data_IF_917682051810
#
_entry.id   IF_917682051810
#
_cell.length_a   1.000
_cell.length_b   1.000
_cell.length_c   1.000
_cell.angle_alpha   90.00
_cell.angle_beta   90.00
_cell.angle_gamma   90.00
#
_symmetry.space_group_name_H-M   'P 1'
#
loop_
_entity.id
_entity.type
_entity.pdbx_description
1 polymer ?
#
# COMPACT_ATOMS: atom_id res chain seq x y z
N UNK A 1 -2.51 -7.96 0.21
CA UNK A 1 -3.47 -8.20 -0.70
C UNK A 1 -4.79 -9.06 0.08
N UNK A 2 -4.82 -10.46 0.50
CA UNK A 2 -5.91 -11.15 1.56
C UNK A 2 -6.57 -10.13 1.89
N UNK A 3 -5.63 -9.21 3.32
CA UNK A 3 -6.54 -8.06 4.75
C UNK A 3 -7.47 -7.67 3.76
N UNK A 4 -7.14 -6.21 2.33
CA UNK A 4 -7.81 -5.54 1.83
C UNK A 4 -9.25 -6.64 0.61
N UNK A 5 -8.55 -7.76 0.40
CA UNK A 5 -9.58 -8.66 -0.35
C UNK A 5 -10.56 -8.93 0.82
N UNK A 6 -10.23 -9.61 1.76
CA UNK A 6 -11.34 -9.87 2.77
C UNK A 6 -12.23 -8.92 2.96
N UNK A 7 -11.35 -7.35 3.17
CA UNK A 7 -12.04 -6.22 3.60
C UNK A 7 -13.44 -5.98 2.64
N UNK A 8 -13.12 -5.53 1.42
CA UNK A 8 -13.92 -5.43 0.38
C UNK A 8 -15.08 -6.81 0.57
N UNK A 9 -14.77 -7.67 0.65
CA UNK A 9 -15.33 -9.18 0.48
C UNK A 9 -16.80 -8.89 1.79
N UNK A 10 -15.94 -8.65 2.65
CA UNK A 10 -16.85 -8.46 4.01
C UNK A 10 -17.15 -9.93 4.79
N UNK A 11 -17.56 -10.17 6.17
CA UNK A 11 -17.22 -11.44 6.95
C UNK A 11 -18.30 -12.46 6.17
N UNK A 12 -19.28 -11.88 6.07
CA UNK A 12 -20.71 -12.99 5.68
C UNK A 12 -20.06 -13.88 4.38
N UNK A 13 -19.36 -13.21 3.36
CA UNK A 13 -18.99 -13.79 2.05
C UNK A 13 -17.83 -14.41 2.72
N UNK A 14 -16.70 -13.62 2.86
CA UNK A 14 -15.34 -14.57 3.47
C UNK A 14 -15.83 -16.07 4.44
N UNK A 15 -17.12 -15.24 5.42
CA UNK A 15 -17.40 -17.16 6.52
C UNK A 15 -17.95 -18.22 5.23
N UNK A 16 -18.74 -17.80 4.24
CA UNK A 16 -19.04 -18.71 3.64
C UNK A 16 -18.29 -19.76 2.29
N UNK A 17 -17.22 -19.49 2.60
CA UNK A 17 -16.33 -19.65 1.86
C UNK A 17 -14.43 -20.10 2.91
N UNK A 18 -14.99 -19.95 4.05
CA UNK A 18 -13.32 -20.06 5.14
C UNK A 18 -12.96 -21.95 4.08
N UNK A 19 -13.34 -22.65 3.93
CA UNK A 19 -12.85 -24.01 3.39
C UNK A 19 -12.41 -23.93 2.61
N UNK A 20 -12.25 -22.80 1.48
CA UNK A 20 -11.35 -22.72 0.35
C UNK A 20 -10.16 -21.71 0.51
N UNK A 21 -10.75 -20.95 1.45
CA UNK A 21 -9.42 -20.07 2.13
C UNK A 21 -8.62 -20.83 2.67
N UNK A 22 -9.15 -21.79 3.35
CA UNK A 22 -7.95 -23.11 4.15
C UNK A 22 -7.61 -23.67 3.25
N UNK A 23 -8.13 -24.01 1.99
CA UNK A 23 -7.93 -24.74 1.38
C UNK A 23 -6.33 -24.51 0.13
N UNK A 24 -6.57 -23.46 -0.15
CA UNK A 24 -5.65 -22.51 -0.62
C UNK A 24 -4.52 -22.39 0.04
N UNK A 25 -4.34 -22.21 1.40
CA UNK A 25 -3.58 -21.74 2.13
C UNK A 25 -2.98 -23.29 2.46
N UNK A 26 -3.45 -24.58 2.93
CA UNK A 26 -3.08 -26.33 2.53
C UNK A 26 -2.43 -26.11 1.18
N UNK A 27 -2.57 -26.01 0.06
CA UNK A 27 -2.06 -26.35 -1.54
C UNK A 27 -0.88 -25.57 -1.39
N UNK A 28 -0.73 -24.02 -0.60
CA UNK A 28 0.04 -23.24 -0.91
C UNK A 28 1.19 -23.48 0.19
N UNK A 29 0.65 -24.70 1.09
CA UNK A 29 1.66 -25.19 2.49
C UNK A 29 2.40 -26.29 1.45
N UNK A 30 1.77 -26.94 0.93
CA UNK A 30 2.14 -28.61 0.45
C UNK A 30 2.67 -27.69 -0.74
N UNK A 31 2.85 -26.93 -1.27
CA UNK A 31 4.20 -26.24 -2.09
C UNK A 31 5.08 -25.77 -1.80
N UNK A 32 5.08 -25.18 -0.67
CA UNK A 32 6.16 -24.78 0.12
C UNK A 32 7.08 -25.70 0.86
N UNK A 33 6.70 -26.75 1.47
CA UNK A 33 7.02 -28.68 1.84
C UNK A 33 7.78 -28.93 0.57
N UNK A 34 6.66 -28.95 -0.56
CA UNK A 34 7.61 -29.67 -1.67
C UNK A 34 8.73 -28.99 -2.41
N UNK A 35 8.98 -27.66 -2.08
CA UNK A 35 10.22 -26.98 -2.29
C UNK A 35 11.17 -27.12 -1.25
N UNK A 36 11.24 -27.09 0.42
CA UNK A 36 11.66 -27.66 0.79
C UNK A 36 12.56 -28.84 0.90
N UNK A 37 11.60 -29.61 -0.03
CA UNK A 37 12.57 -31.30 0.70
C UNK A 37 13.41 -31.73 -0.97
N UNK A 38 13.00 -30.52 -1.89
CA UNK A 38 13.17 -30.76 -3.50
C UNK A 38 14.91 -30.87 -3.32
N UNK A 39 15.92 -30.22 -2.73
CA UNK A 39 16.87 -30.05 -1.99
C UNK A 39 17.30 -31.37 -1.77
N UNK A 40 17.08 -32.10 -1.16
CA UNK A 40 17.05 -33.56 -0.24
C UNK A 40 17.40 -34.67 -1.38
N UNK A 41 16.54 -34.95 -2.57
CA UNK A 41 17.06 -35.57 -3.83
C UNK A 41 18.48 -35.34 -4.55
N UNK A 42 19.34 -34.43 -4.19
CA UNK A 42 20.25 -33.92 -4.93
C UNK A 42 19.99 -33.72 -6.23
N UNK A 43 18.84 -33.44 -6.80
CA UNK A 43 18.60 -32.71 -8.69
C UNK A 43 17.40 -32.02 -8.07
N UNK A 44 18.54 -30.49 -8.15
CA UNK A 44 17.60 -29.22 -7.99
C UNK A 44 17.39 -28.47 -9.03
N UNK A 45 16.98 -28.76 -10.01
CA UNK A 45 16.39 -28.86 -11.30
C UNK A 45 15.15 -27.56 -11.33
N UNK A 46 14.34 -28.29 -10.50
CA UNK A 46 12.74 -27.77 -11.13
C UNK A 46 12.31 -26.51 -10.13
N UNK A 47 13.29 -26.50 -9.01
CA UNK A 47 12.95 -25.46 -7.84
C UNK A 47 13.39 -24.26 -8.22
N UNK A 48 14.80 -24.62 -8.80
CA UNK A 48 15.55 -22.89 -8.90
C UNK A 48 15.20 -22.53 -10.79
N UNK A 49 15.02 -23.40 -11.39
CA UNK A 49 14.03 -22.92 -12.41
C UNK A 49 13.41 -22.07 -12.58
N UNK A 50 12.36 -22.59 -11.65
CA UNK A 50 11.40 -22.24 -11.53
C UNK A 50 10.91 -20.85 -10.89
N UNK A 51 11.94 -20.52 -9.88
CA UNK A 51 11.76 -19.34 -9.09
C UNK A 51 12.97 -18.44 -9.99
N UNK A 52 13.71 -18.67 -10.93
CA UNK A 52 14.98 -17.94 -11.32
C UNK A 52 13.56 -17.11 -12.80
N UNK A 53 12.77 -18.04 -13.34
CA UNK A 53 11.64 -17.59 -14.12
C UNK A 53 10.41 -16.89 -13.22
N UNK A 54 10.16 -16.69 -12.30
CA UNK A 54 9.23 -16.12 -11.59
C UNK A 54 10.02 -14.56 -11.11
N UNK A 55 11.18 -14.78 -11.01
CA UNK A 55 11.73 -13.50 -10.61
C UNK A 55 11.97 -12.59 -12.19
N UNK A 56 12.51 -13.12 -13.15
CA UNK A 56 12.36 -12.30 -14.41
C UNK A 56 11.00 -12.04 -15.07
N UNK A 57 9.61 -12.46 -14.74
CA UNK A 57 8.69 -12.64 -15.13
C UNK A 57 8.69 -11.54 -14.25
N UNK A 58 8.44 -11.28 -12.63
CA UNK A 58 8.09 -10.36 -11.57
C UNK A 58 8.72 -9.10 -12.37
N UNK A 59 10.03 -8.99 -12.23
CA UNK A 59 11.17 -7.86 -13.19
C UNK A 59 10.66 -7.37 -14.43
N UNK A 60 10.32 -7.99 -15.26
CA UNK A 60 9.46 -7.68 -16.30
C UNK A 60 8.05 -6.73 -16.66
N UNK A 61 7.18 -7.50 -15.61
CA UNK A 61 5.75 -7.36 -15.20
C UNK A 61 5.90 -5.83 -14.45
N UNK A 62 7.08 -5.56 -13.39
CA UNK A 62 7.32 -4.34 -13.18
C UNK A 62 7.96 -3.10 -13.72
N UNK A 63 8.54 -3.76 -14.60
CA UNK A 63 9.13 -2.84 -15.46
C UNK A 63 8.46 -2.21 -17.08
N UNK A 64 7.23 -3.32 -16.96
CA UNK A 64 6.41 -2.80 -18.07
C UNK A 64 5.37 -2.15 -17.66
N UNK A 65 4.72 -2.20 -16.33
CA UNK A 65 3.93 -1.40 -15.77
C UNK A 65 4.41 -0.31 -15.51
N UNK A 66 5.51 0.31 -15.12
CA UNK A 66 6.35 1.52 -14.48
C UNK A 66 6.09 1.83 -16.13
N UNK A 67 6.47 1.77 -17.27
CA UNK A 67 6.94 2.25 -18.72
C UNK A 67 5.69 2.62 -18.46
N UNK A 68 4.38 1.75 -18.84
CA UNK A 68 2.96 1.98 -19.41
C UNK A 68 2.60 3.61 -18.05
N UNK A 69 2.64 4.09 -16.67
CA UNK A 69 2.52 4.12 -15.77
C UNK A 69 3.15 5.59 -16.27
N UNK A 70 3.85 6.26 -17.06
CA UNK A 70 4.86 7.12 -17.26
C UNK A 70 5.35 7.63 -16.19
N UNK A 71 5.66 7.19 -15.17
CA UNK A 71 6.44 7.35 -13.20
C UNK A 71 8.10 6.37 -13.52
N UNK A 72 8.58 7.16 -14.37
CA UNK A 72 10.34 6.60 -14.50
C UNK A 72 11.09 7.24 -14.01
N UNK A 73 10.77 6.86 -13.00
CA UNK A 73 11.54 7.21 -11.87
C UNK A 73 12.64 6.20 -11.76
N UNK A 74 13.72 6.64 -11.59
CA UNK A 74 15.38 5.90 -11.48
C UNK A 74 15.16 4.79 -10.51
N UNK A 75 14.41 5.43 -9.43
CA UNK A 75 13.93 3.64 -8.22
C UNK A 75 13.18 2.80 -8.79
N UNK A 76 12.16 3.19 -10.01
CA UNK A 76 11.33 2.21 -10.61
C UNK A 76 12.23 1.04 -11.60
N UNK A 77 12.77 1.59 -12.42
CA UNK A 77 14.60 0.91 -12.98
C UNK A 77 14.82 0.24 -12.31
N UNK A 78 15.82 0.62 -11.13
CA UNK A 78 16.50 -0.03 -10.19
C UNK A 78 15.62 -1.29 -9.76
N UNK A 79 14.56 -0.92 -9.18
CA UNK A 79 14.07 -2.33 -8.85
C UNK A 79 13.69 -3.03 -9.48
N UNK A 80 13.58 -2.98 -11.01
CA UNK A 80 13.13 -4.05 -11.86
C UNK A 80 14.25 -4.75 -12.23
N UNK A 81 15.28 -3.86 -12.22
CA UNK A 81 16.80 -4.48 -12.79
C UNK A 81 17.28 -5.05 -11.50
N UNK A 82 16.82 -5.06 -9.99
CA UNK A 82 17.28 -5.30 -8.53
C UNK A 82 16.10 -6.84 -9.17
N UNK A 83 15.49 -7.51 -9.77
CA UNK A 83 14.39 -8.50 -10.31
C UNK A 83 14.87 -9.03 -10.95
N UNK A 84 15.03 -8.22 -12.06
CA UNK A 84 15.67 -8.60 -13.76
C UNK A 84 17.10 -9.86 -13.82
N UNK A 85 17.59 -8.61 -12.69
CA UNK A 85 18.91 -9.24 -13.51
C UNK A 85 19.44 -10.92 -12.28
N UNK A 86 19.08 -10.84 -11.28
CA UNK A 86 19.57 -12.19 -10.28
C UNK A 86 18.60 -13.22 -11.34
N UNK A 87 17.11 -12.86 -11.82
CA UNK A 87 16.37 -13.61 -12.24
C UNK A 87 16.83 -14.61 -13.50
N UNK A 88 17.35 -13.63 -14.49
CA UNK A 88 18.53 -13.92 -15.94
C UNK A 88 19.67 -14.86 -15.50
N UNK A 89 20.44 -14.43 -14.46
CA UNK A 89 21.39 -15.17 -13.86
C UNK A 89 21.06 -16.59 -13.41
N UNK A 90 20.09 -17.11 -12.36
CA UNK A 90 19.56 -18.26 -11.93
C UNK A 90 19.08 -19.33 -13.43
N UNK A 91 18.63 -18.49 -14.60
CA UNK A 91 18.29 -19.21 -16.02
C UNK A 91 19.01 -19.50 -17.11
N UNK A 92 19.96 -18.71 -16.53
CA UNK A 92 21.12 -19.14 -17.75
C UNK A 92 22.50 -19.85 -17.01
N UNK A 93 22.34 -20.00 -15.89
CA UNK A 93 23.42 -21.28 -15.37
C UNK A 93 23.14 -21.40 -13.83
N UNK A 94 22.44 -22.64 -13.67
CA UNK A 94 22.04 -22.87 -12.42
C UNK A 94 23.14 -22.96 -11.37
N UNK A 95 24.14 -23.85 -12.18
CA UNK A 95 25.12 -25.26 -11.29
C UNK A 95 26.20 -24.08 -11.38
N UNK A 96 26.54 -23.31 -11.82
CA UNK A 96 28.04 -22.05 -11.63
C UNK A 96 28.01 -21.33 -10.80
N UNK A 97 26.96 -21.03 -10.67
CA UNK A 97 26.08 -19.64 -9.87
C UNK A 97 25.52 -19.43 -8.79
N UNK A 98 25.34 -20.99 -7.69
CA UNK A 98 25.11 -21.43 -6.67
C UNK A 98 25.20 -20.52 -5.91
N UNK A 99 26.54 -20.85 -5.14
CA UNK A 99 27.16 -19.48 -4.18
C UNK A 99 26.98 -17.90 -4.29
N UNK A 100 26.99 -17.45 -5.93
CA UNK A 100 26.42 -16.17 -6.41
C UNK A 100 24.82 -15.71 -5.90
N UNK A 101 24.07 -16.87 -6.10
CA UNK A 101 22.79 -16.29 -5.98
C UNK A 101 22.47 -16.10 -4.62
N UNK A 102 23.19 -17.52 -3.76
CA UNK A 102 23.15 -17.85 -2.27
C UNK A 102 23.48 -16.03 -1.94
N UNK A 103 24.89 -15.66 -2.06
CA UNK A 103 25.12 -14.47 -1.76
C UNK A 103 24.81 -13.13 -2.04
N UNK A 104 24.09 -13.24 -3.08
CA UNK A 104 22.90 -12.19 -3.80
C UNK A 104 21.38 -12.49 -3.07
N UNK A 105 21.32 -13.10 -2.44
CA UNK A 105 19.96 -13.71 -1.85
C UNK A 105 19.90 -13.09 -0.65
N UNK A 106 21.13 -13.57 0.11
CA UNK A 106 21.63 -12.94 1.68
C UNK A 106 21.48 -11.53 1.72
N UNK A 107 22.61 -10.97 0.60
CA UNK A 107 23.01 -9.34 0.88
C UNK A 107 21.50 -8.96 0.69
N UNK A 108 20.62 -9.41 -0.40
CA UNK A 108 19.11 -8.47 -0.01
C UNK A 108 18.46 -8.90 0.66
N UNK A 109 18.39 -9.99 1.56
CA UNK A 109 17.90 -9.63 3.04
C UNK A 109 18.55 -9.15 4.17
N UNK A 110 19.76 -9.00 4.11
CA UNK A 110 20.35 -8.45 5.40
C UNK A 110 19.96 -6.77 4.82
N UNK A 111 20.13 -6.00 4.01
CA UNK A 111 20.03 -4.98 3.59
C UNK A 111 18.31 -4.62 3.81
N UNK A 112 17.22 -5.00 3.63
CA UNK A 112 15.76 -4.95 3.87
C UNK A 112 15.97 -5.70 5.27
N UNK A 113 16.12 -5.77 5.97
CA UNK A 113 16.21 -6.60 7.45
C UNK A 113 17.19 -5.01 8.29
N UNK A 114 17.98 -4.38 7.88
CA UNK A 114 18.56 -3.20 8.59
C UNK A 114 17.93 -2.28 8.20
N UNK A 115 17.29 -1.97 7.43
CA UNK A 115 16.61 -0.81 6.62
C UNK A 115 14.82 -1.03 7.85
N UNK A 116 14.71 -2.17 7.47
CA UNK A 116 13.42 -2.49 8.22
C UNK A 116 13.73 -1.97 9.63
N UNK A 117 14.84 -2.67 10.33
CA UNK A 117 15.20 -2.32 11.72
C UNK A 117 15.28 -0.83 12.05
N UNK A 118 15.95 -0.37 11.06
CA UNK A 118 16.03 1.31 11.52
C UNK A 118 14.90 2.10 11.31
N UNK A 119 13.86 1.40 10.64
CA UNK A 119 12.71 2.64 10.32
C UNK A 119 11.49 1.71 11.92
N UNK A 120 11.64 0.41 12.11
CA UNK A 120 10.95 0.15 13.51
C UNK A 120 11.81 0.76 14.37
N UNK A 121 13.00 1.15 15.03
CA UNK A 121 13.66 2.00 15.90
C UNK A 121 13.42 3.31 15.79
N UNK A 122 12.84 3.72 14.60
CA UNK A 122 12.63 5.73 14.22
C UNK A 122 11.24 5.71 14.91
N UNK A 123 10.54 4.70 14.39
CA UNK A 123 8.83 5.38 14.02
C UNK A 123 8.06 4.58 15.29
N UNK A 124 8.74 3.39 15.75
CA UNK A 124 8.00 2.71 16.89
C UNK A 124 6.64 2.65 16.21
N UNK A 125 6.43 2.01 15.09
CA UNK A 125 4.39 1.67 15.16
C UNK A 125 4.28 0.68 15.69
N UNK A 126 2.42 0.77 15.92
CA UNK A 126 2.04 -0.06 16.81
C UNK A 126 2.19 -1.52 16.00
N UNK A 127 3.03 -2.73 16.70
CA UNK A 127 3.05 -4.33 16.84
C UNK A 127 4.82 -4.15 16.52
N UNK A 128 5.31 -2.92 16.63
CA UNK A 128 7.02 -2.58 15.66
C UNK A 128 7.75 -3.36 16.59
N UNK A 129 7.32 -4.71 17.69
CA UNK A 129 8.06 -5.73 18.20
C UNK A 129 7.94 -6.77 17.74
N UNK A 130 6.98 -7.01 17.01
CA UNK A 130 7.19 -8.11 16.02
C UNK A 130 7.85 -7.91 14.35
N UNK A 131 7.58 -6.66 14.17
CA UNK A 131 8.75 -6.28 12.82
C UNK A 131 10.16 -5.99 13.13
N UNK A 132 10.14 -6.17 14.41
CA UNK A 132 12.20 -6.13 14.99
C UNK A 132 12.09 -7.50 14.72
N UNK A 133 11.32 -8.63 15.58
CA UNK A 133 11.54 -10.19 15.40
C UNK A 133 11.80 -10.58 14.43
N UNK A 134 10.79 -9.81 13.55
CA UNK A 134 10.80 -10.62 11.96
C UNK A 134 12.24 -10.01 11.39
N UNK A 135 12.69 -9.04 11.14
CA UNK A 135 13.97 -8.31 10.95
C UNK A 135 15.08 -9.16 11.44
N UNK A 136 14.75 -9.71 12.63
CA UNK A 136 16.06 -10.46 13.58
C UNK A 136 16.40 -12.10 12.89
N UNK A 137 15.08 -12.85 12.31
CA UNK A 137 15.02 -13.64 11.58
C UNK A 137 15.74 -13.46 10.63
N UNK A 138 15.21 -12.40 9.70
CA UNK A 138 15.59 -11.98 7.99
C UNK A 138 17.06 -11.70 8.26
N UNK A 139 17.80 -11.10 9.51
CA UNK A 139 19.17 -11.64 9.65
C UNK A 139 19.80 -12.33 9.35
N UNK A 140 19.35 -13.27 10.42
CA UNK A 140 19.85 -14.90 10.52
C UNK A 140 19.85 -15.80 9.10
N UNK A 141 18.85 -15.67 8.76
CA UNK A 141 18.12 -16.48 6.93
C UNK A 141 19.27 -15.35 6.12
N UNK A 142 19.78 -14.19 6.43
CA UNK A 142 20.98 -13.55 5.51
C UNK A 142 22.33 -14.12 6.00
N UNK A 143 22.74 -14.48 7.30
CA UNK A 143 23.31 -15.49 7.27
C UNK A 143 23.86 -16.12 6.93
N UNK A 144 23.02 -17.11 7.36
CA UNK A 144 22.76 -18.48 6.84
C UNK A 144 23.04 -18.51 5.15
N UNK A 145 22.26 -17.34 4.70
CA UNK A 145 22.96 -17.42 2.85
C UNK A 145 24.33 -17.13 3.04
N UNK A 146 25.12 -16.31 3.61
CA UNK A 146 26.56 -16.14 3.33
C UNK A 146 27.69 -17.38 3.46
N UNK A 147 27.07 -18.08 4.47
CA UNK A 147 28.15 -19.64 4.88
C UNK A 147 26.92 -21.02 4.61
N UNK A 148 27.91 -22.14 4.15
CA UNK A 148 27.74 -23.27 3.78
C UNK A 148 27.08 -23.99 5.21
N UNK A 149 26.89 -23.69 6.30
CA UNK A 149 26.57 -24.12 7.24
C UNK A 149 25.64 -23.32 7.97
N UNK A 150 24.77 -23.80 8.49
CA UNK A 150 24.22 -25.52 8.82
C UNK A 150 23.31 -25.89 7.48
N UNK A 151 23.01 -24.76 6.48
CA UNK A 151 22.19 -25.29 5.33
C UNK A 151 23.39 -24.72 4.20
N UNK A 152 23.40 -25.84 3.22
CA UNK A 152 24.50 -25.78 2.01
C UNK A 152 24.07 -24.49 1.34
N UNK A 153 24.49 -23.93 0.40
CA UNK A 153 24.30 -22.82 -0.47
C UNK A 153 23.22 -23.70 -1.57
N UNK A 154 23.46 -24.57 -1.95
CA UNK A 154 22.40 -24.88 -2.85
C UNK A 154 20.89 -24.98 -2.19
N UNK A 155 20.88 -25.57 -1.02
CA UNK A 155 19.65 -25.63 -0.46
C UNK A 155 19.19 -24.24 0.45
N UNK A 156 19.78 -23.39 0.49
CA UNK A 156 19.50 -22.11 1.16
C UNK A 156 18.54 -21.43 0.36
N UNK A 157 18.39 -20.98 -0.76
CA UNK A 157 17.46 -19.97 -1.46
C UNK A 157 16.03 -21.23 -1.57
N UNK A 158 15.71 -21.90 -1.65
CA UNK A 158 14.77 -23.23 -1.58
C UNK A 158 13.89 -23.13 -0.06
N UNK A 159 15.42 -23.77 1.25
CA UNK A 159 14.43 -23.41 1.98
C UNK A 159 14.26 -22.12 2.64
N UNK A 160 14.63 -20.71 2.56
CA UNK A 160 13.78 -19.38 3.10
C UNK A 160 12.71 -19.28 1.97
N UNK A 161 12.59 -19.64 0.88
CA UNK A 161 11.29 -19.74 0.03
C UNK A 161 10.29 -20.67 1.00
N UNK A 162 10.60 -21.85 1.13
CA UNK A 162 9.77 -22.94 1.28
C UNK A 162 9.18 -22.46 2.81
N UNK A 163 10.09 -22.01 3.72
CA UNK A 163 9.69 -21.81 5.14
C UNK A 163 8.82 -20.23 4.93
N UNK A 164 8.80 -19.56 4.21
CA UNK A 164 8.40 -18.37 4.22
C UNK A 164 6.93 -18.75 3.47
N UNK A 165 6.63 -19.80 2.76
CA UNK A 165 5.59 -19.86 2.11
C UNK A 165 4.84 -20.90 2.80
N UNK A 166 5.79 -21.44 3.77
CA UNK A 166 4.74 -22.31 5.02
C UNK A 166 4.53 -21.89 6.28
N UNK A 167 5.16 -20.21 6.44
CA UNK A 167 4.82 -19.29 7.57
C UNK A 167 3.44 -18.40 6.81
N UNK A 168 3.72 -18.23 5.89
CA UNK A 168 2.28 -17.44 5.16
C UNK A 168 1.35 -18.39 4.98
N UNK A 169 1.26 -19.80 4.49
CA UNK A 169 0.36 -20.67 4.32
C UNK A 169 -0.45 -20.87 6.02
N UNK A 170 0.59 -20.72 7.00
CA UNK A 170 -0.23 -20.96 8.34
C UNK A 170 -0.77 -19.89 8.52
N UNK A 171 -0.55 -18.32 8.30
CA UNK A 171 -1.34 -16.87 8.28
C UNK A 171 -2.58 -17.29 7.74
N UNK A 172 -2.76 -18.20 6.69
CA UNK A 172 -4.28 -17.71 5.85
C UNK A 172 -4.68 -19.00 6.93
N UNK A 173 -4.48 -19.91 6.94
CA UNK A 173 -5.17 -20.92 7.18
C UNK A 173 -5.72 -20.60 8.97
N UNK A 174 -4.80 -20.16 9.94
CA UNK A 174 -5.48 -19.49 10.68
C UNK A 174 -6.29 -18.67 10.69
N UNK A 175 -6.15 -17.82 9.60
CA UNK A 175 -7.77 -16.25 9.27
C UNK A 175 -8.61 -16.85 8.92
N UNK A 176 -8.77 -18.02 8.28
CA UNK A 176 -9.46 -19.07 7.91
C UNK A 176 -10.44 -19.73 9.18
N UNK A 177 -9.94 -20.00 9.91
CA UNK A 177 -10.50 -20.23 10.88
C UNK A 177 -10.69 -19.66 11.77
N UNK A 178 -10.46 -18.45 11.90
CA UNK A 178 -10.72 -17.12 12.98
C UNK A 178 -12.39 -16.76 12.38
N UNK A 179 -12.06 -16.69 10.98
CA UNK A 179 -13.08 -16.25 10.19
C UNK A 179 -14.53 -17.46 10.46
N UNK A 180 -13.88 -18.52 10.17
CA UNK A 180 -15.17 -19.42 10.74
C UNK A 180 -16.00 -19.12 12.21
N UNK A 181 -15.23 -19.00 13.35
CA UNK A 181 -15.35 -18.53 14.53
C UNK A 181 -15.93 -16.97 14.44
N UNK A 182 -16.48 -16.10 13.99
CA UNK A 182 -16.83 -14.88 14.35
C UNK A 182 -18.53 -15.02 14.71
N UNK A 183 -18.85 -14.12 15.29
CA UNK A 183 -20.15 -13.71 15.12
C UNK A 183 -20.82 -13.00 14.37
N UNK A 184 -21.58 -13.90 13.54
CA UNK A 184 -22.69 -12.93 13.00
C UNK A 184 -22.43 -11.51 12.86
N UNK A 185 -22.89 -10.07 12.20
CA UNK A 185 -21.97 -8.82 12.22
C UNK A 185 -21.26 -7.98 12.70
N UNK A 186 -20.15 -9.19 13.65
CA UNK A 186 -18.90 -8.86 13.36
C UNK A 186 -18.02 -8.31 12.55
N UNK A 187 -17.40 -7.02 12.74
CA UNK A 187 -16.46 -6.13 11.62
C UNK A 187 -15.55 -7.24 11.28
N UNK A 188 -14.96 -7.19 9.71
CA UNK A 188 -13.68 -7.87 9.37
C UNK A 188 -12.78 -7.63 10.28
N UNK A 189 -12.85 -6.20 10.41
CA UNK A 189 -11.42 -5.69 11.33
C UNK A 189 -10.86 -6.10 13.18
N UNK A 190 -12.08 -7.09 13.21
CA UNK A 190 -11.99 -7.55 14.38
C UNK A 190 -11.19 -8.52 14.26
N UNK A 191 -10.54 -9.30 13.42
CA UNK A 191 -9.89 -10.60 12.96
C UNK A 191 -8.53 -10.35 13.75
N UNK A 192 -7.47 -11.46 14.06
CA UNK A 192 -5.98 -10.43 14.22
C UNK A 192 -5.11 -10.20 13.30
N UNK A 193 -5.72 -10.77 11.86
CA UNK A 193 -4.87 -10.51 11.17
C UNK A 193 -4.88 -8.68 10.37
N UNK A 194 -5.75 -7.94 10.90
CA UNK A 194 -6.16 -6.84 10.74
C UNK A 194 -5.27 -6.32 12.42
N UNK A 195 -4.88 -7.18 13.08
CA UNK A 195 -4.21 -7.13 14.38
C UNK A 195 -3.08 -6.00 14.54
N UNK A 196 -2.80 -5.19 13.59
CA UNK A 196 -1.99 -3.72 13.86
C UNK A 196 -3.07 -2.93 14.62
N UNK A 197 -3.71 -3.42 15.10
CA UNK A 197 -4.74 -2.71 16.35
C UNK A 197 -3.69 -1.15 16.94
N UNK A 198 -4.11 -0.07 16.51
CA UNK A 198 -3.51 1.40 17.29
C UNK A 198 -4.06 0.87 18.89
N UNK A 199 -3.09 1.07 19.40
CA UNK A 199 -3.74 0.70 20.88
C UNK A 199 -5.17 1.49 21.14
N UNK A 200 -5.94 2.49 20.70
CA UNK A 200 -7.07 3.31 20.77
C UNK A 200 -8.19 2.94 19.66
N UNK A 201 -7.60 1.31 19.26
CA UNK A 201 -8.64 1.14 17.80
C UNK A 201 -9.35 -0.11 18.61
N UNK A 202 -10.65 0.14 18.91
CA UNK A 202 -11.86 -0.76 19.04
C UNK A 202 -12.58 -1.04 18.19
N UNK A 203 -12.97 -2.71 17.84
CA UNK A 203 -13.76 -2.85 16.97
C UNK A 203 -15.31 -2.58 17.23
N UNK A 204 -15.55 -1.62 16.08
CA UNK A 204 -16.77 -1.38 16.68
C UNK A 204 -17.92 -1.81 15.53
N UNK A 205 -18.61 -2.29 16.53
CA UNK A 205 -19.53 -3.23 16.17
C UNK A 205 -20.94 -2.37 15.48
N UNK A 206 -21.54 -2.31 14.29
CA UNK A 206 -22.78 -1.27 13.45
C UNK A 206 -23.75 -1.95 14.59
N UNK A 207 -24.46 -0.97 15.07
CA UNK A 207 -25.35 -1.43 15.66
C UNK A 207 -26.19 -1.47 14.31
N UNK A 208 -27.51 -3.02 14.74
CA UNK A 208 -28.69 -3.23 13.93
C UNK A 208 -29.51 -1.80 13.53
N UNK A 209 -29.47 -1.98 12.23
CA UNK A 209 -30.65 -0.95 12.14
C UNK A 209 -32.08 -1.17 12.74
N UNK A 210 -32.34 -0.79 13.91
CA UNK A 210 -33.50 -1.07 14.13
C UNK A 210 -34.33 -0.65 13.78
N UNK A 211 -35.52 -1.60 13.44
CA UNK A 211 -36.89 -1.86 13.22
C UNK A 211 -37.77 -0.18 13.76
N UNK A 212 -37.60 1.02 12.72
CA UNK A 212 -37.58 2.26 13.05
C UNK A 212 -36.68 3.65 13.34
N UNK A 213 -35.44 2.98 12.31
CA UNK A 213 -35.10 4.29 11.89
C UNK A 213 -35.68 4.74 10.81
N UNK A 214 -36.02 6.20 11.51
CA UNK A 214 -36.81 7.16 11.01
C UNK A 214 -35.93 8.10 10.11
N UNK A 215 -34.67 7.19 9.79
CA UNK A 215 -33.93 8.33 8.51
C UNK A 215 -33.94 7.94 7.16
N UNK A 216 -34.48 9.36 6.56
CA UNK A 216 -34.34 9.26 5.13
C UNK A 216 -33.68 8.71 4.24
N UNK A 217 -33.42 7.72 3.27
CA UNK A 217 -32.71 7.34 2.53
C UNK A 217 -31.96 8.58 1.73
N UNK A 218 -30.37 9.02 2.02
CA UNK A 218 -29.95 10.02 1.40
C UNK A 218 -29.75 9.46 -0.64
N UNK A 219 -31.06 10.44 -1.09
CA UNK A 219 -30.95 10.09 -2.29
C UNK A 219 -29.16 10.68 -2.90
N UNK A 220 -28.87 9.58 -3.56
CA UNK A 220 -27.37 9.74 -4.67
C UNK A 220 -26.42 9.91 -2.86
N UNK A 221 -25.91 9.07 -2.37
CA UNK A 221 -25.58 8.89 -1.39
C UNK A 221 -23.33 9.43 -1.94
N UNK A 222 -23.10 10.06 -1.81
CA UNK A 222 -21.85 10.50 -2.29
C UNK A 222 -20.67 10.41 -1.29
N UNK A 223 -19.57 9.39 -0.78
CA UNK A 223 -18.45 10.02 0.06
C UNK A 223 -17.11 10.43 -0.67
N UNK A 224 -16.88 12.04 0.04
CA UNK A 224 -15.70 12.68 -1.09
C UNK A 224 -14.28 12.80 0.42
N UNK A 225 -13.40 12.00 -0.47
CA UNK A 225 -11.78 12.03 0.04
C UNK A 225 -11.16 13.79 -0.52
N UNK A 226 -10.86 14.51 0.32
CA UNK A 226 -10.41 16.10 0.41
C UNK A 226 -8.75 15.82 0.80
N UNK A 227 -8.37 16.19 -0.36
CA UNK A 227 -6.52 16.06 -0.03
C UNK A 227 -6.05 17.31 -0.38
N UNK A 228 -5.50 17.57 0.31
CA UNK A 228 -4.25 19.14 0.40
C UNK A 228 -2.67 18.26 0.25
N UNK A 229 -2.00 18.20 -1.03
CA UNK A 229 -1.06 18.27 -1.02
C UNK A 229 0.32 18.90 -0.31
N UNK A 230 1.39 18.50 0.21
CA UNK A 230 1.96 19.17 0.63
C UNK A 230 2.95 19.77 0.21
N UNK A 231 2.82 19.62 -1.66
CA UNK A 231 3.27 20.42 -2.52
C UNK A 231 2.75 22.06 -2.71
N UNK A 232 1.26 21.85 -2.96
CA UNK A 232 0.12 22.67 -3.23
C UNK A 232 0.16 23.73 -2.04
N UNK A 233 0.51 23.06 -0.71
CA UNK A 233 0.20 23.93 0.78
C UNK A 233 1.44 25.14 0.90
N UNK A 234 2.26 25.01 0.02
CA UNK A 234 3.90 25.73 0.13
C UNK A 234 4.31 26.51 -0.74
N UNK A 235 4.77 27.91 -0.66
CA UNK A 235 4.43 28.93 -1.95
C UNK A 235 6.16 28.53 -2.30
N UNK A 236 6.83 28.19 -1.69
CA UNK A 236 8.06 27.50 -2.35
C UNK A 236 8.89 26.58 -1.78
N UNK A 237 8.32 25.28 -1.87
CA UNK A 237 9.10 24.40 -1.97
C UNK A 237 10.54 23.67 -2.44
N UNK A 238 11.25 23.03 -1.40
CA UNK A 238 12.42 22.68 -2.06
C UNK A 238 11.92 21.14 -2.54
N UNK A 239 12.47 21.31 -4.33
CA UNK A 239 12.21 20.01 -4.41
C UNK A 239 12.82 18.88 -4.64
N UNK A 240 12.23 18.32 -3.80
CA UNK A 240 12.65 16.38 -3.76
C UNK A 240 11.73 16.07 -4.04
N UNK A 241 11.82 15.13 -5.30
CA UNK A 241 10.65 14.50 -5.79
C UNK A 241 10.01 13.28 -5.26
N UNK A 242 10.95 12.87 -4.09
CA UNK A 242 10.50 11.63 -3.63
C UNK A 242 10.03 11.68 -2.17
N UNK A 243 10.40 12.80 -1.44
CA UNK A 243 9.93 12.97 0.03
C UNK A 243 8.87 13.29 0.15
N UNK A 244 8.81 14.92 -1.13
CA UNK A 244 7.50 15.69 -1.00
C UNK A 244 6.25 15.71 -0.85
N UNK A 245 6.01 14.12 -1.85
CA UNK A 245 4.77 13.64 -2.26
C UNK A 245 4.54 12.77 -0.93
N UNK A 246 5.43 12.25 -0.49
CA UNK A 246 4.96 11.26 0.24
C UNK A 246 5.20 11.50 2.20
N UNK A 247 5.89 12.25 2.38
CA UNK A 247 6.25 12.37 3.41
C UNK A 247 6.23 13.15 4.51
N UNK A 248 6.61 14.59 3.48
CA UNK A 248 6.62 16.35 3.93
C UNK A 248 7.40 17.22 2.70
N UNK A 249 6.76 18.06 2.86
CA UNK A 249 7.52 19.33 1.77
C UNK A 249 8.59 20.25 2.83
N UNK A 250 9.62 20.37 2.82
CA UNK A 250 10.54 21.49 3.73
C UNK A 250 10.57 22.92 2.85
N UNK A 251 10.47 23.87 3.46
CA UNK A 251 10.55 25.11 3.00
C UNK A 251 12.15 25.45 3.17
N UNK A 252 12.22 26.40 1.95
CA UNK A 252 13.74 27.31 2.16
C UNK A 252 14.48 27.73 4.00
N UNK A 253 13.03 27.91 4.55
CA UNK A 253 13.14 28.33 6.25
C UNK A 253 13.50 27.33 6.76
N UNK A 254 12.75 26.02 6.66
CA UNK A 254 13.22 24.71 7.36
C UNK A 254 11.96 24.30 8.21
N UNK A 255 10.94 25.13 7.69
CA UNK A 255 9.65 24.49 7.96
C UNK A 255 8.89 23.59 7.54
N UNK A 256 8.25 22.66 8.07
CA UNK A 256 7.87 20.96 7.39
C UNK A 256 6.34 21.81 7.15
N UNK A 257 6.01 21.42 6.03
CA UNK A 257 4.54 20.59 5.86
C UNK A 257 4.07 19.70 5.15
N UNK A 258 2.97 19.32 5.83
CA UNK A 258 2.58 17.70 6.28
C UNK A 258 1.34 17.21 5.34
N UNK A 259 0.58 18.44 4.22
CA UNK A 259 -0.52 18.29 3.90
C UNK A 259 -1.63 18.51 5.26
N UNK A 260 -2.44 17.69 4.35
CA UNK A 260 -4.17 17.40 5.11
C UNK A 260 -4.64 16.69 3.97
N UNK A 261 -6.09 15.97 4.84
CA UNK A 261 -6.91 15.20 4.21
C UNK A 261 -8.28 14.96 5.14
N UNK A 262 -8.78 15.15 4.68
CA UNK A 262 -9.97 15.36 5.38
C UNK A 262 -11.45 14.17 4.33
N UNK A 263 -12.33 13.43 5.37
CA UNK A 263 -13.74 12.80 4.76
C UNK A 263 -14.90 13.66 4.69
N UNK A 264 -15.84 13.79 3.63
CA UNK A 264 -17.10 14.46 3.79
C UNK A 264 -17.89 13.25 3.14
N UNK A 265 -19.39 13.33 4.08
CA UNK A 265 -20.57 12.51 3.21
C UNK A 265 -21.40 13.28 3.85
N UNK A 266 -21.95 14.15 2.89
CA UNK A 266 -22.76 15.36 2.75
C UNK A 266 -24.62 14.31 2.95
N UNK A 267 -25.21 15.22 3.85
CA UNK A 267 -25.62 16.31 4.38
C UNK A 267 -24.43 16.09 6.02
N UNK A 268 -24.32 15.17 6.56
CA UNK A 268 -24.23 14.44 7.98
C UNK A 268 -23.00 14.70 8.28
N UNK A 269 -21.92 14.21 7.96
CA UNK A 269 -20.95 13.67 8.51
C UNK A 269 -19.57 14.16 7.84
N UNK A 270 -18.46 15.11 8.61
CA UNK A 270 -17.40 15.76 8.27
C UNK A 270 -16.26 14.84 8.98
N UNK A 271 -15.33 14.51 8.42
CA UNK A 271 -13.99 13.48 9.55
C UNK A 271 -12.88 14.80 9.29
N UNK A 272 -12.49 15.34 9.86
CA UNK A 272 -11.02 16.48 10.11
C UNK A 272 -10.35 16.43 11.42
N UNK A 273 -9.09 15.68 11.41
CA UNK A 273 -8.67 15.83 12.87
C UNK A 273 -7.03 16.36 12.54
N UNK A 274 -7.28 17.54 13.49
CA UNK A 274 -6.10 18.61 13.28
C UNK A 274 -5.59 17.98 15.42
N UNK A 275 -4.14 18.96 15.20
CA UNK A 275 -3.56 19.21 16.05
C UNK A 275 -4.14 20.59 16.67
N UNK A 276 -4.50 20.77 18.62
CA UNK A 276 -5.66 21.51 18.83
C UNK A 276 -4.88 23.15 19.16
N UNK A 277 -3.37 23.27 19.06
CA UNK A 277 -2.82 24.05 18.77
C UNK A 277 -1.84 23.99 17.92
N UNK A 278 -1.65 25.00 17.06
CA UNK A 278 -1.46 25.08 15.72
C UNK A 278 -0.35 26.04 16.04
N UNK A 279 1.37 25.31 15.75
CA UNK A 279 2.80 25.72 15.86
C UNK A 279 3.39 25.08 14.83
N UNK A 280 4.16 26.03 13.94
CA UNK A 280 5.23 25.35 12.37
C UNK A 280 6.64 24.69 13.52
N UNK A 281 6.53 23.24 13.07
CA UNK A 281 7.48 22.62 13.71
C UNK A 281 9.04 23.19 12.75
N UNK A 282 9.88 23.14 13.54
CA UNK A 282 11.70 22.99 12.84
C UNK A 282 11.71 21.44 12.77
N UNK A 283 13.01 21.23 11.59
CA UNK A 283 13.35 20.05 11.07
C UNK A 283 13.52 18.89 12.73
N UNK A 284 14.07 19.68 13.44
CA UNK A 284 14.29 18.81 14.98
C UNK A 284 13.16 18.18 15.47
N UNK A 285 12.45 19.08 15.96
CA UNK A 285 11.17 18.49 16.42
C UNK A 285 10.19 17.59 15.68
N UNK A 286 10.49 17.81 14.21
CA UNK A 286 9.39 17.46 13.16
C UNK A 286 10.27 15.88 13.41
N UNK A 287 11.52 15.17 13.80
CA UNK A 287 12.30 14.41 14.07
C UNK A 287 12.12 13.44 15.29
N UNK A 288 11.93 14.47 16.12
CA UNK A 288 11.06 14.34 17.44
C UNK A 288 9.71 13.59 17.54
N UNK A 289 8.96 14.24 16.61
CA UNK A 289 7.70 13.90 16.36
C UNK A 289 7.17 12.79 15.42
N UNK A 290 8.28 12.01 14.82
CA UNK A 290 7.81 10.83 14.13
C UNK A 290 7.65 9.83 14.82
N UNK A 291 8.06 9.72 16.02
CA UNK A 291 8.28 8.62 17.01
C UNK A 291 6.81 8.22 17.56
N UNK A 292 5.94 7.22 17.08
CA UNK A 292 4.43 6.83 17.14
C UNK A 292 4.11 6.24 18.78
N UNK A 293 4.95 6.85 20.09
CA UNK A 293 5.04 6.51 20.98
C UNK A 293 3.90 7.45 21.58
N UNK A 294 3.58 7.41 22.85
CA UNK A 294 2.10 7.94 23.48
C UNK A 294 3.26 9.43 24.30
N UNK A 295 4.26 9.48 24.36
CA UNK A 295 5.08 10.83 24.60
C UNK A 295 4.77 11.75 23.47
N UNK A 296 4.49 11.31 22.40
CA UNK A 296 4.34 12.35 21.56
C UNK A 296 2.49 12.54 20.80
N UNK A 297 2.15 12.13 21.97
CA UNK A 297 0.21 12.57 21.89
C UNK A 297 0.45 13.67 22.68
N UNK A 298 -1.11 14.57 21.77
CA UNK A 298 -1.41 16.13 21.88
C UNK A 298 -2.14 15.96 22.04
N UNK A 299 -3.12 17.02 22.32
CA UNK A 299 -5.18 17.21 22.74
C UNK A 299 -5.04 17.63 20.71
N UNK A 300 -6.04 17.35 20.36
CA UNK A 300 -6.57 17.45 19.30
C UNK A 300 -8.00 17.72 19.34
N UNK A 301 -8.32 18.34 17.93
CA UNK A 301 -9.74 19.35 17.08
C UNK A 301 -10.14 18.54 16.44
N UNK A 302 -11.16 18.63 16.28
CA UNK A 302 -12.26 18.31 14.54
C UNK A 302 -12.74 19.14 14.09
N UNK A 303 -13.00 19.29 12.84
CA UNK A 303 -13.42 20.46 12.19
C UNK A 303 -14.71 20.29 11.81
N UNK A 304 -16.11 21.28 11.78
CA UNK A 304 -17.51 20.73 11.59
C UNK A 304 -17.76 20.46 10.68
N UNK A 305 -17.07 21.34 9.59
CA UNK A 305 -17.45 20.98 7.86
C UNK A 305 -16.73 21.25 6.93
N UNK A 306 -16.68 20.54 5.52
CA UNK A 306 -15.20 21.50 4.70
C UNK A 306 -15.46 22.79 3.92
N UNK A 307 -16.63 22.92 4.49
CA UNK A 307 -16.98 24.85 4.09
C UNK A 307 -16.15 25.57 5.17
N UNK A 308 -15.96 25.11 6.32
CA UNK A 308 -15.32 25.94 7.90
C UNK A 308 -13.83 25.96 6.92
N UNK A 309 -13.42 24.64 6.88
CA UNK A 309 -11.89 23.71 6.28
C UNK A 309 -11.63 25.15 5.44
N UNK A 310 -11.90 25.05 4.33
CA UNK A 310 -11.82 25.16 2.56
C UNK A 310 -12.11 26.90 3.01
N UNK A 311 -12.59 27.41 3.97
CA UNK A 311 -12.70 29.33 3.76
C UNK A 311 -11.56 29.51 4.78
N UNK A 312 -11.60 29.05 5.67
CA UNK A 312 -9.96 29.10 7.31
C UNK A 312 -8.88 28.86 6.37
N UNK A 313 -8.24 28.24 5.27
CA UNK A 313 -7.38 27.55 4.75
C UNK A 313 -7.31 27.84 3.51
N UNK A 314 -8.17 26.90 1.91
CA UNK A 314 -8.17 26.88 0.79
C UNK A 314 -8.62 25.66 1.01
N UNK A 315 -9.52 25.81 -0.70
CA UNK A 315 -10.23 24.50 -1.15
C UNK A 315 -9.05 23.17 -1.73
N UNK A 316 -9.66 21.99 -1.23
CA UNK A 316 -8.82 20.77 -1.54
C UNK A 316 -8.16 21.21 -2.85
N UNK A 317 -7.33 20.18 -2.88
CA UNK A 317 -5.90 20.59 -3.91
C UNK A 317 -6.90 18.96 -5.03
N UNK A 318 -7.47 17.82 -4.56
CA UNK A 318 -7.70 16.77 -4.96
C UNK A 318 -9.08 16.69 -4.11
N UNK A 319 -10.06 15.36 -4.91
CA UNK A 319 -11.40 14.58 -4.41
C UNK A 319 -11.13 13.59 -4.84
N UNK A 320 -11.76 12.60 -4.31
CA UNK A 320 -11.83 11.15 -4.67
C UNK A 320 -13.17 11.03 -3.82
N UNK A 321 -14.04 10.56 -5.00
CA UNK A 321 -15.39 10.60 -4.77
C UNK A 321 -16.01 9.02 -4.72
N UNK A 322 -16.13 8.36 -4.25
CA UNK A 322 -16.93 7.13 -3.80
C UNK A 322 -18.74 7.37 -3.70
N UNK A 323 -19.49 6.47 -4.54
CA UNK A 323 -20.55 6.33 -4.61
C UNK A 323 -21.29 4.89 -4.04
N UNK A 324 -20.26 4.00 -3.86
CA UNK A 324 -20.65 2.90 -3.09
C UNK A 324 -19.72 2.80 -1.89
N UNK A 325 -20.87 3.11 -1.14
CA UNK A 325 -20.17 2.99 0.24
C UNK A 325 -21.52 2.43 1.75
N UNK A 326 -20.77 2.20 2.80
CA UNK A 326 -22.02 1.58 3.93
C UNK A 326 -21.90 3.40 4.40
N UNK A 327 -22.79 4.07 4.64
CA UNK A 327 -23.14 4.87 5.72
C UNK A 327 -23.10 4.73 7.03
N UNK A 328 -24.05 3.61 7.69
CA UNK A 328 -23.86 3.41 8.83
C UNK A 328 -22.86 2.53 9.36
N UNK A 329 -22.46 2.04 8.67
CA UNK A 329 -20.59 1.82 8.91
C UNK A 329 -19.66 2.93 9.55
N UNK A 330 -19.71 3.87 8.78
CA UNK A 330 -18.54 5.11 8.46
C UNK A 330 -19.84 5.97 9.61
N UNK A 331 -20.65 6.09 9.72
CA UNK A 331 -21.06 6.86 10.95
C UNK A 331 -20.60 6.38 12.46
N UNK A 332 -21.17 5.02 12.58
CA UNK A 332 -20.49 3.71 13.72
C UNK A 332 -19.29 4.13 14.03
N UNK A 333 -17.74 4.31 13.26
CA UNK A 333 -16.80 4.55 12.87
C UNK A 333 -16.43 5.72 13.40
N UNK A 334 -17.24 6.75 13.15
CA UNK A 334 -16.57 8.29 13.45
C UNK A 334 -17.46 8.47 14.99
N UNK A 335 -18.38 7.88 15.76
CA UNK A 335 -19.16 8.03 16.41
C UNK A 335 -18.01 7.30 17.70
N UNK A 336 -17.39 5.97 17.52
CA UNK A 336 -16.60 5.79 17.99
C UNK A 336 -15.33 6.62 18.27
N UNK A 337 -14.74 6.86 17.02
CA UNK A 337 -13.13 7.31 17.43
C UNK A 337 -13.04 8.91 17.60
N UNK A 338 -14.24 9.67 17.59
CA UNK A 338 -14.31 10.83 18.59
C UNK A 338 -14.65 10.95 19.55
N UNK A 339 -14.83 9.88 20.24
CA UNK A 339 -14.56 9.72 21.65
C UNK A 339 -13.28 10.39 22.34
N UNK A 340 -12.47 10.14 21.54
CA UNK A 340 -10.88 10.35 22.28
C UNK A 340 -10.10 11.52 20.96
N UNK A 341 -10.04 12.84 21.32
CA UNK A 341 -9.81 13.61 20.57
C UNK A 341 -8.21 13.67 20.66
N UNK A 342 -6.87 13.11 21.09
CA UNK A 342 -5.98 12.68 21.38
C UNK A 342 -5.30 12.89 19.58
N UNK A 343 -4.18 13.69 19.25
CA UNK A 343 -3.47 13.56 18.27
C UNK A 343 -2.00 13.28 18.22
N UNK A 344 -1.63 12.17 17.25
CA UNK A 344 -0.32 11.96 17.08
C UNK A 344 0.03 12.21 15.85
N UNK A 345 1.09 12.51 15.24
CA UNK A 345 1.36 12.85 14.39
C UNK A 345 1.61 11.83 12.82
N UNK A 346 2.61 10.71 13.92
CA UNK A 346 2.29 8.96 13.37
C UNK A 346 1.64 8.54 13.97
N UNK A 347 1.18 8.29 14.83
CA UNK A 347 -0.41 7.44 15.43
C UNK A 347 -1.42 7.30 14.82
N UNK A 348 -2.53 8.91 14.82
CA UNK A 348 -3.44 9.13 14.76
C UNK A 348 -3.72 10.90 14.51
N UNK A 349 -3.62 11.13 13.34
CA UNK A 349 -3.47 11.82 12.70
C UNK A 349 -4.63 11.78 11.62
N UNK A 350 -4.83 13.12 10.48
CA UNK A 350 -6.11 13.55 9.84
C UNK A 350 -6.02 11.84 8.51
N UNK A 351 -4.77 11.98 8.44
CA UNK A 351 -4.26 10.65 7.23
C UNK A 351 -4.78 9.58 7.68
N UNK A 352 -4.53 9.08 8.91
CA UNK A 352 -5.27 7.76 9.83
C UNK A 352 -6.90 7.50 9.35
N UNK A 353 -7.07 8.92 9.93
CA UNK A 353 -8.39 8.86 10.14
C UNK A 353 -9.53 8.60 8.79
N UNK A 354 -9.08 9.03 8.00
CA UNK A 354 -9.64 9.01 6.79
C UNK A 354 -9.20 7.91 6.26
N UNK A 355 -8.06 7.61 6.15
CA UNK A 355 -7.72 5.94 5.75
C UNK A 355 -8.40 4.70 6.20
N UNK A 356 -8.90 4.49 7.93
CA UNK A 356 -9.77 3.66 8.24
C UNK A 356 -11.03 4.11 8.41
N UNK A 357 -12.13 5.36 8.19
CA UNK A 357 -13.09 5.81 7.69
C UNK A 357 -13.65 4.82 6.73
N UNK A 358 -12.36 5.16 5.64
CA UNK A 358 -12.72 5.16 4.49
C UNK A 358 -12.88 2.86 3.91
N UNK A 359 -11.97 2.22 4.54
CA UNK A 359 -11.96 0.89 5.37
C UNK A 359 -13.25 0.35 6.16
N UNK A 360 -13.48 1.12 6.80
CA UNK A 360 -14.89 1.09 7.72
C UNK A 360 -16.31 1.30 6.72
N UNK A 361 -16.36 2.56 5.79
CA UNK A 361 -17.13 2.76 5.04
C UNK A 361 -16.87 1.39 3.63
N UNK A 362 -16.18 0.98 3.20
CA UNK A 362 -15.78 -0.17 2.47
C UNK A 362 -16.03 -1.37 2.73
N UNK A 363 -16.16 -2.25 4.29
CA UNK A 363 -16.15 -3.14 4.61
C UNK A 363 -17.68 -4.27 3.95
N UNK A 364 -17.47 -4.93 2.99
CA UNK A 364 -18.24 -5.83 2.87
C UNK A 364 -19.19 -5.55 1.10
N UNK A 365 -18.47 -3.91 1.08
CA UNK A 365 -18.76 -3.34 -0.47
C UNK A 365 -19.18 -4.25 -1.59
N UNK A 366 -18.03 -5.44 -1.49
CA UNK A 366 -18.52 -6.52 -2.62
C UNK A 366 -19.39 -7.58 -2.78
N UNK A 367 -19.83 -7.67 -1.05
CA UNK A 367 -20.20 -8.84 -0.76
C UNK A 367 -21.46 -9.17 -1.59
N UNK A 368 -22.27 -8.45 -2.53
CA UNK A 368 -23.44 -9.11 -3.11
C UNK A 368 -22.84 -9.66 -4.92
N UNK A 369 -21.57 -8.87 -4.93
CA UNK A 369 -20.92 -9.48 -6.31
C UNK A 369 -19.96 -10.34 -6.43
N UNK A 370 -19.84 -11.18 -5.73
CA UNK A 370 -18.87 -11.84 -5.49
C UNK A 370 -19.18 -13.35 -4.96
N UNK A 371 -19.81 -14.09 -6.53
CA UNK A 371 -19.09 -15.74 -6.12
C UNK A 371 -17.79 -16.11 -6.16
N UNK A 372 -17.57 -17.41 -5.92
CA UNK A 372 -16.28 -17.52 -5.68
C UNK A 372 -14.95 -17.36 -6.88
N UNK A 373 -15.42 -17.77 -7.89
CA UNK A 373 -14.11 -17.11 -8.89
C UNK A 373 -13.74 -15.38 -8.80
N UNK A 374 -14.22 -14.74 -8.20
CA UNK A 374 -14.33 -13.33 -8.52
C UNK A 374 -13.11 -13.16 -7.21
N UNK A 375 -13.02 -13.87 -6.31
CA UNK A 375 -12.07 -13.41 -5.46
C UNK A 375 -10.92 -13.48 -5.93
N UNK A 376 -10.81 -14.57 -6.35
CA UNK A 376 -9.28 -14.71 -7.81
C UNK A 376 -8.86 -13.58 -8.14
N UNK A 377 -10.01 -13.21 -9.22
CA UNK A 377 -9.88 -12.16 -10.21
C UNK A 377 -9.45 -10.76 -9.25
N UNK A 378 -10.27 -10.65 -8.01
CA UNK A 378 -9.74 -9.60 -7.10
C UNK A 378 -8.70 -9.44 -6.93
N UNK A 379 -7.98 -10.77 -6.06
CA UNK A 379 -6.92 -10.88 -6.08
C UNK A 379 -5.81 -10.56 -7.07
N UNK A 380 -5.92 -10.81 -8.09
CA UNK A 380 -4.89 -10.27 -9.29
C UNK A 380 -5.41 -9.09 -9.79
N UNK A 381 -6.08 -8.14 -8.95
CA UNK A 381 -6.21 -6.77 -9.32
C UNK A 381 -5.25 -6.13 -9.28
N UNK A 382 -4.89 -5.35 -10.50
CA UNK A 382 -3.18 -3.95 -10.21
C UNK A 382 -3.78 -3.38 -8.78
N UNK A 383 -4.76 -2.50 -8.99
CA UNK A 383 -4.90 -1.60 -8.01
C UNK A 383 -5.16 -2.22 -6.42
N UNK A 384 -5.49 -3.36 -6.38
CA UNK A 384 -5.44 -3.89 -5.09
C UNK A 384 -4.66 -4.47 -4.49
N UNK A 385 -3.55 -4.58 -5.77
CA UNK A 385 -2.14 -4.70 -5.02
C UNK A 385 -1.47 -3.43 -4.95
N UNK A 386 -1.50 -2.43 -5.54
CA UNK A 386 -1.19 -0.85 -5.62
C UNK A 386 -1.55 -1.06 -4.16
N UNK A 387 -3.03 -0.94 -3.89
CA UNK A 387 -3.72 -0.67 -2.02
C UNK A 387 -2.72 -1.34 -1.31
N UNK A 388 -2.65 -2.57 -1.25
CA UNK A 388 -2.07 -3.14 -0.35
C UNK A 388 -0.58 -2.60 -0.42
N UNK A 389 -0.05 -2.37 -1.53
CA UNK A 389 1.36 -2.04 -0.87
C UNK A 389 1.97 -0.30 -0.32
N UNK A 390 0.93 0.17 -0.42
CA UNK A 390 0.69 1.70 -0.15
C UNK A 390 0.06 1.36 1.10
N UNK A 391 -1.05 0.49 1.53
CA UNK A 391 -1.51 0.45 2.99
C UNK A 391 -0.38 -0.25 3.75
N UNK A 392 0.45 -1.38 3.38
CA UNK A 392 1.33 -1.97 4.25
C UNK A 392 2.79 -0.75 4.80
N UNK A 393 2.96 -0.04 3.39
CA UNK A 393 4.26 1.30 3.56
C UNK A 393 3.70 1.97 5.01
N UNK A 394 2.09 2.54 4.42
CA UNK A 394 1.51 3.51 5.59
C UNK A 394 1.56 3.10 7.18
N UNK A 395 1.56 1.45 7.54
CA UNK A 395 1.33 1.04 8.11
C UNK A 395 2.51 1.00 9.04
N UNK A 396 3.95 0.64 8.38
CA UNK A 396 5.08 0.74 9.14
C UNK A 396 5.84 2.13 9.32
N UNK A 397 4.98 2.97 8.16
CA UNK A 397 5.51 4.62 8.79
C UNK A 397 4.87 5.59 9.56
N UNK A 398 3.42 6.01 8.60
CA UNK A 398 2.20 7.29 9.14
C UNK A 398 1.74 6.91 7.72
N UNK A 399 0.40 7.14 7.82
CA UNK A 399 -0.47 7.77 7.03
C UNK A 399 0.04 9.33 6.51
N UNK A 400 0.01 9.33 5.55
CA UNK A 400 -0.16 11.09 4.66
C UNK A 400 -0.63 11.12 3.66
N UNK A 401 -1.10 12.32 3.25
CA UNK A 401 -1.97 12.97 2.81
C UNK A 401 -1.57 12.47 1.10
N UNK A 402 -0.14 12.19 0.64
CA UNK A 402 0.12 12.05 -0.73
C UNK A 402 -0.60 10.28 -0.74
N UNK A 403 0.18 9.57 0.26
CA UNK A 403 -0.38 8.16 0.65
C UNK A 403 -1.73 7.83 0.59
N UNK A 404 -2.87 8.53 1.39
CA UNK A 404 -4.23 9.13 1.17
C UNK A 404 -4.84 8.82 0.02
N UNK A 405 -4.01 9.82 -0.85
CA UNK A 405 -4.87 9.63 -2.34
C UNK A 405 -4.33 8.79 -3.17
N UNK A 406 -3.37 8.16 -3.26
CA UNK A 406 -3.13 7.08 -3.76
C UNK A 406 -3.65 6.22 -3.26
N UNK A 407 -4.26 5.72 -2.18
CA UNK A 407 -4.74 4.73 -1.91
C UNK A 407 -6.53 4.81 -2.36
N UNK A 408 -7.56 5.99 -1.61
CA UNK A 408 -8.13 6.15 -2.56
C UNK A 408 -9.02 6.05 -3.41
N UNK A 409 -7.38 6.46 -4.78
CA UNK A 409 -7.89 6.12 -6.07
C UNK A 409 -7.82 4.84 -6.35
N UNK A 410 -6.99 4.10 -5.78
CA UNK A 410 -6.43 2.27 -5.91
C UNK A 410 -8.10 2.04 -5.29
N UNK A 411 -8.56 1.93 -4.33
CA UNK A 411 -9.78 1.91 -3.50
C UNK A 411 -10.82 1.97 -4.84
N UNK A 412 -10.94 3.06 -5.31
CA UNK A 412 -12.22 3.90 -6.11
C UNK A 412 -12.38 2.58 -7.25
N UNK A 413 -10.96 2.59 -8.18
CA UNK A 413 -10.96 1.77 -8.98
C UNK A 413 -11.53 0.31 -9.18
N UNK A 414 -11.26 -0.40 -7.59
CA UNK A 414 -11.85 -1.65 -7.60
C UNK A 414 -13.26 -1.52 -7.23
N UNK A 415 -13.20 -0.39 -6.41
CA UNK A 415 -14.97 -0.83 -5.89
C UNK A 415 -15.92 -0.31 -6.68
N UNK A 416 -15.27 0.64 -7.88
CA UNK A 416 -16.29 1.13 -8.82
C UNK A 416 -16.35 0.73 -10.34
N UNK A 417 -17.35 0.26 -10.80
CA UNK A 417 -17.85 -0.27 -11.97
C UNK A 417 -17.48 -0.02 -13.28
N UNK A 418 -17.37 1.67 -13.22
CA UNK A 418 -16.95 2.50 -13.96
C UNK A 418 -15.49 2.94 -14.29
N UNK A 419 -15.02 2.94 -13.27
CA UNK A 419 -13.24 2.79 -13.16
C UNK A 419 -12.36 1.66 -14.04
N UNK A 420 -12.76 1.82 -15.20
CA UNK A 420 -11.86 1.01 -16.34
C UNK A 420 -11.65 -0.24 -15.94
N UNK A 421 -12.21 -1.52 -17.05
CA UNK A 421 -11.74 -2.54 -17.69
C UNK A 421 -10.14 -2.25 -17.74
N UNK A 422 -9.58 -3.78 -18.06
CA UNK A 422 -8.14 -3.71 -18.44
C UNK A 422 -8.39 -2.95 -19.97
N UNK A 423 -9.09 -3.60 -21.09
CA UNK A 423 -9.27 -2.61 -22.08
C UNK A 423 -9.47 -1.63 -22.22
N UNK A 424 -9.90 -0.93 -21.10
CA UNK A 424 -9.86 0.83 -21.23
C UNK A 424 -8.47 1.66 -20.81
N UNK A 425 -7.68 0.48 -19.52
CA UNK A 425 -6.61 1.29 -19.23
C UNK A 425 -5.39 0.74 -20.72
N UNK A 426 -5.07 -0.15 -21.18
CA UNK A 426 -4.09 -0.63 -21.98
C UNK A 426 -4.79 0.62 -23.39
N UNK A 427 -5.81 0.55 -23.72
CA UNK A 427 -6.64 1.56 -25.13
C UNK A 427 -5.74 2.86 -24.63
N UNK A 428 -6.24 3.74 -23.04
CA UNK A 428 -6.05 5.10 -22.95
C UNK A 428 -3.97 5.30 -22.91
N UNK A 429 -3.46 3.63 -22.29
CA UNK A 429 -1.96 4.06 -22.52
C UNK A 429 -1.46 4.28 -23.94
N UNK A 430 -2.13 3.26 -25.00
CA UNK A 430 -1.76 3.19 -26.29
C UNK A 430 -2.19 4.66 -27.41
N UNK A 431 -2.77 5.20 -26.48
CA UNK A 431 -3.48 6.04 -27.21
C UNK A 431 -2.68 7.55 -26.64
N UNK A 432 -2.23 7.32 -25.37
CA UNK A 432 -1.30 8.56 -24.53
C UNK A 432 0.19 8.57 -25.53
N UNK A 433 0.75 7.22 -25.68
CA UNK A 433 1.82 6.36 -25.96
C UNK A 433 1.94 7.07 -27.44
N UNK A 434 0.85 7.17 -28.59
CA UNK A 434 0.41 7.59 -29.98
C UNK A 434 0.52 9.27 -29.55
N UNK A 435 0.23 9.86 -28.64
CA UNK A 435 -0.14 11.08 -28.55
C UNK A 435 1.39 11.83 -28.31
N UNK A 436 2.00 11.28 -27.48
CA UNK A 436 3.37 11.33 -27.16
C UNK A 436 4.61 11.45 -28.28
N UNK A 437 4.34 10.63 -29.31
CA UNK A 437 5.05 10.06 -30.31
C UNK A 437 4.94 10.71 -31.72
N UNK A 438 3.70 10.85 -31.63
CA UNK A 438 3.45 12.42 -32.15
C UNK A 438 3.89 13.74 -32.36
N UNK A 439 3.80 14.21 -30.78
CA UNK A 439 4.30 15.34 -29.99
C UNK A 439 5.86 15.87 -30.43
N UNK A 440 6.45 14.39 -30.38
CA UNK A 440 7.81 14.03 -30.59
C UNK A 440 8.87 14.32 -31.72
N UNK A 441 7.53 13.88 -32.55
CA UNK A 441 7.88 13.77 -34.55
C UNK A 441 7.71 15.07 -34.56
N UNK A 442 6.71 15.87 -34.14
CA UNK A 442 6.56 17.47 -34.72
C UNK A 442 7.65 18.53 -34.07
N UNK A 443 8.15 18.41 -33.14
CA UNK A 443 8.91 18.82 -32.57
C UNK A 443 10.64 18.87 -33.40
N UNK A 444 10.45 17.56 -33.04
CA UNK A 444 11.69 17.12 -34.29
C UNK A 444 11.77 17.56 -35.62
N UNK A 445 10.52 18.20 -36.39
CA UNK A 445 10.19 18.41 -37.66
C UNK A 445 10.27 19.74 -37.36
N UNK A 446 9.82 20.60 -36.59
CA UNK A 446 10.25 21.69 -36.32
C UNK A 446 11.41 22.10 -36.08
N UNK A 447 12.14 21.01 -35.25
CA UNK A 447 14.33 21.72 -34.62
C UNK A 447 14.52 21.57 -36.38
N UNK A 448 14.23 20.65 -37.26
CA UNK A 448 14.83 20.86 -38.41
C UNK A 448 14.49 21.50 -39.27
N UNK A 449 13.07 22.39 -39.46
CA UNK A 449 12.80 23.25 -40.48
C UNK A 449 13.49 24.54 -39.48
N UNK A 450 13.87 24.85 -38.49
CA UNK A 450 14.96 25.71 -37.82
C UNK A 450 16.18 25.89 -38.03
N UNK A 451 16.49 24.70 -38.03
CA UNK A 451 18.19 24.58 -38.91
C UNK A 451 18.70 25.02 -40.09
N UNK A 452 17.17 24.45 -40.93
CA UNK A 452 17.76 24.95 -42.43
C UNK A 452 17.12 26.63 -42.43
N UNK A 453 16.73 27.55 -41.53
CA UNK A 453 16.76 28.70 -41.64
C UNK A 453 17.31 29.55 -40.91
N UNK A 454 18.71 29.14 -40.72
CA UNK A 454 19.85 29.92 -40.05
C UNK A 454 20.92 30.05 -41.65
N UNK A 455 20.99 31.00 -41.84
CA UNK A 455 21.60 31.44 -42.88
C UNK A 455 23.34 31.26 -42.72
N UNK A 456 23.53 30.54 -43.87
CA UNK A 456 25.11 29.99 -44.16
C UNK A 456 25.79 31.93 -43.83
N UNK A 457 26.49 32.03 -42.88
CA UNK A 457 27.20 33.04 -42.76
C UNK A 457 28.51 32.80 -43.99
N UNK A 458 28.53 33.27 -44.79
CA UNK A 458 30.09 33.27 -45.93
C UNK A 458 31.11 33.81 -45.17
N UNK A 459 32.09 33.12 -44.79
CA UNK A 459 33.32 33.73 -44.67
C UNK A 459 34.00 33.99 -45.85
N UNK A 460 34.13 35.49 -45.87
CA UNK A 460 35.61 36.35 -46.59
C UNK A 460 36.12 36.55 -45.63
#
# INVERSE_FOLDING_TARGET
>A
MIQLALLLVGVQAAQRHWLTLAAIGAIWGALGLGILIDPLDGVQNVTMHTLGLLLVFEGLATLVLGLLAHATGPLRVTRALAFVVPGLMIVDTPFRNVVLISILFGAALLVDGVIRIVATLLVRFPGWQAALFGSAIEIVLAVLAFTPWPVSYEATVPFCVGVAMMLSSWSVIRSALLLRGLPPHAPITSLPLFGQRRGWQSPVSVPQRLDGDDRAPIPDPVLIVHVWTPLASQAEPLRRPLLDRYVASVDKTGSVATGHTALEMPPDLYISHYRAAEQDRTASEFRQAIHAGKQNDVPGRFLPSYRFEADDWCESTAKVVFRRFDADRLRAFWNAYQQDPTYNLTNRNCSIVVAMALEAALEGILSRDVDFPPILRLVLHPELYLATVLRRRANTMTWTPGLVLDYARALQQVTEPESSSWVAVLGNALLRYRRARRRDRMRSSHERAGAECQPRARMR
#
